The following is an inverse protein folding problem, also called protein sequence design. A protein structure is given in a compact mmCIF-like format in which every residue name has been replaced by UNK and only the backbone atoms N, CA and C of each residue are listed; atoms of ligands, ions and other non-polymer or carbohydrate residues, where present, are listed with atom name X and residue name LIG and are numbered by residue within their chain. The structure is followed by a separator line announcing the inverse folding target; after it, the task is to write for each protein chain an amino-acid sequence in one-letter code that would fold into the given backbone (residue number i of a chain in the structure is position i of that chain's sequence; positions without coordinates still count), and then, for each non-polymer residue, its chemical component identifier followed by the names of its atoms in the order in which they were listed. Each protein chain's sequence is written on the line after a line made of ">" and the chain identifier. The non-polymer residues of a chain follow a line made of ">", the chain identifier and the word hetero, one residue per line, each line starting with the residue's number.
data_IF_312292717466
#
_entry.id   IF_312292717466
#
_cell.length_a   1.000
_cell.length_b   1.000
_cell.length_c   1.000
_cell.angle_alpha   90.00
_cell.angle_beta   90.00
_cell.angle_gamma   90.00
#
_symmetry.space_group_name_H-M   'P 1'
#
loop_
_entity.id
_entity.type
_entity.pdbx_description
1 polymer ?
#
# COMPACT_ATOMS: atom_id res chain seq x y z
N UNK A 1 -20.30 27.43 -53.77
CA UNK A 1 -18.89 26.11 -53.68
C UNK A 1 -18.22 27.26 -52.40
N UNK A 2 -18.38 27.80 -51.65
CA UNK A 2 -17.42 28.89 -51.35
C UNK A 2 -17.68 28.60 -49.59
N UNK A 3 -18.52 27.84 -49.29
CA UNK A 3 -18.53 27.50 -47.58
C UNK A 3 -17.69 26.38 -46.95
N UNK A 4 -16.91 25.32 -47.92
CA UNK A 4 -16.23 23.96 -47.58
C UNK A 4 -15.10 24.58 -47.63
N UNK A 5 -14.24 25.37 -47.54
CA UNK A 5 -13.26 25.79 -47.63
C UNK A 5 -12.98 26.36 -46.10
N UNK A 6 -13.82 27.56 -45.86
CA UNK A 6 -13.94 27.88 -44.48
C UNK A 6 -14.02 26.95 -43.29
N UNK A 7 -14.77 26.02 -42.95
CA UNK A 7 -14.72 24.66 -42.49
C UNK A 7 -13.75 23.97 -42.78
N UNK A 8 -13.09 23.49 -43.71
CA UNK A 8 -11.61 22.90 -43.96
C UNK A 8 -10.57 24.09 -42.86
N UNK A 9 -10.79 24.41 -42.72
CA UNK A 9 -9.31 25.33 -42.32
C UNK A 9 -9.74 26.11 -41.08
N UNK A 10 -11.04 26.19 -40.37
CA UNK A 10 -11.50 25.83 -38.84
C UNK A 10 -10.89 24.68 -38.25
N UNK A 11 -11.39 23.69 -38.78
CA UNK A 11 -11.37 22.16 -38.37
C UNK A 11 -9.69 22.02 -38.24
N UNK A 12 -8.47 22.45 -39.09
CA UNK A 12 -7.41 22.50 -39.62
C UNK A 12 -6.52 23.34 -37.85
N UNK A 13 -7.32 25.10 -37.74
CA UNK A 13 -6.78 25.71 -36.97
C UNK A 13 -7.36 24.98 -35.45
N UNK A 14 -8.57 24.24 -35.33
CA UNK A 14 -9.05 23.73 -34.52
C UNK A 14 -7.90 21.98 -33.84
N UNK A 15 -7.47 21.43 -34.95
CA UNK A 15 -6.94 20.37 -34.46
C UNK A 15 -5.21 20.93 -34.14
N UNK A 16 -5.07 21.93 -34.48
CA UNK A 16 -3.34 22.94 -34.17
C UNK A 16 -3.44 23.49 -32.49
N UNK A 17 -4.36 23.57 -32.21
CA UNK A 17 -5.16 24.49 -30.73
C UNK A 17 -5.11 23.42 -30.23
N UNK A 18 -5.69 22.04 -30.28
CA UNK A 18 -5.76 20.43 -29.36
C UNK A 18 -4.74 19.91 -29.43
N UNK A 19 -3.38 20.13 -30.09
CA UNK A 19 -1.97 19.62 -30.33
C UNK A 19 -1.33 20.32 -29.45
N UNK A 20 -1.10 21.79 -29.25
CA UNK A 20 -0.77 22.53 -28.24
C UNK A 20 -1.17 22.69 -27.08
N UNK A 21 -2.57 22.26 -27.00
CA UNK A 21 -2.88 21.84 -25.23
C UNK A 21 -2.63 20.43 -24.67
N UNK A 22 -2.92 19.35 -25.41
CA UNK A 22 -2.11 17.96 -25.48
C UNK A 22 -0.98 18.56 -24.91
N UNK A 23 0.05 19.05 -25.49
CA UNK A 23 1.71 19.60 -25.35
C UNK A 23 1.86 20.47 -23.97
N UNK A 24 1.20 20.92 -23.62
CA UNK A 24 1.40 21.78 -22.38
C UNK A 24 0.53 20.86 -21.10
N UNK A 25 -0.36 20.08 -21.06
CA UNK A 25 -1.31 19.13 -20.33
C UNK A 25 -0.42 18.05 -19.96
N UNK A 26 0.54 17.33 -21.21
CA UNK A 26 1.61 16.21 -20.64
C UNK A 26 2.79 16.58 -19.61
N UNK A 27 3.19 18.03 -19.44
CA UNK A 27 4.17 18.53 -18.87
C UNK A 27 3.56 18.58 -17.26
N UNK A 28 2.31 19.22 -17.07
CA UNK A 28 1.73 18.70 -15.33
C UNK A 28 1.54 17.72 -15.06
N UNK A 29 1.10 16.55 -15.97
CA UNK A 29 0.59 15.46 -15.66
C UNK A 29 1.69 14.48 -15.56
N UNK A 30 3.05 14.60 -16.33
CA UNK A 30 4.35 14.35 -15.45
C UNK A 30 4.48 14.65 -14.09
N UNK A 31 4.42 15.86 -14.07
CA UNK A 31 4.99 16.47 -12.45
C UNK A 31 4.11 15.87 -11.16
N UNK A 32 2.85 15.85 -11.46
CA UNK A 32 1.43 15.12 -10.52
C UNK A 32 1.43 13.38 -10.38
N UNK A 33 2.12 13.27 -11.96
CA UNK A 33 2.55 11.64 -11.34
C UNK A 33 3.99 11.22 -10.69
N UNK A 34 4.95 12.56 -10.76
CA UNK A 34 6.20 11.92 -10.06
C UNK A 34 5.80 12.36 -8.54
N UNK A 35 5.29 13.72 -8.03
CA UNK A 35 4.56 13.48 -7.16
C UNK A 35 3.54 12.24 -6.16
N UNK A 36 2.99 11.85 -6.93
CA UNK A 36 2.24 10.58 -6.39
C UNK A 36 2.99 9.43 -6.29
N UNK A 37 3.77 9.56 -7.29
CA UNK A 37 4.94 7.83 -7.24
C UNK A 37 5.80 8.24 -5.85
N UNK A 38 6.76 9.69 -5.38
CA UNK A 38 6.97 10.09 -4.15
C UNK A 38 6.46 10.02 -2.89
N UNK A 39 4.91 10.15 -3.04
CA UNK A 39 4.18 10.18 -1.76
C UNK A 39 4.07 8.56 -1.53
N UNK A 40 3.70 7.67 -2.78
CA UNK A 40 3.27 6.13 -2.13
C UNK A 40 4.83 5.94 -2.03
N UNK A 41 6.08 6.29 -2.50
CA UNK A 41 7.13 5.62 -2.24
C UNK A 41 7.34 6.01 -0.56
N UNK A 42 7.50 6.98 -0.30
CA UNK A 42 7.34 7.51 0.77
C UNK A 42 6.45 6.78 2.12
N UNK A 43 4.99 6.75 1.95
CA UNK A 43 4.13 5.68 2.35
C UNK A 43 4.62 4.25 2.96
N UNK A 44 5.05 3.98 1.25
CA UNK A 44 5.88 2.37 1.77
C UNK A 44 6.85 2.37 2.41
N UNK A 45 8.00 3.01 2.46
CA UNK A 45 9.01 3.12 3.53
C UNK A 45 8.48 2.84 4.12
N UNK A 46 7.73 4.46 4.95
CA UNK A 46 7.15 4.55 6.07
C UNK A 46 6.74 2.88 7.11
N UNK A 47 5.82 2.68 5.99
CA UNK A 47 5.43 1.45 6.10
C UNK A 47 5.87 0.29 7.05
N UNK A 48 6.96 0.04 5.96
CA UNK A 48 8.34 -1.26 6.28
C UNK A 48 8.66 -0.94 6.98
N UNK A 49 9.33 0.62 7.60
CA UNK A 49 10.19 0.82 8.88
C UNK A 49 8.57 0.65 9.77
N UNK A 50 7.93 0.92 9.96
CA UNK A 50 6.72 0.62 11.23
C UNK A 50 7.42 -1.17 11.21
N UNK A 51 6.46 -1.43 10.83
CA UNK A 51 6.27 -3.08 10.14
C UNK A 51 7.63 -3.89 10.81
N UNK A 52 8.81 -3.13 10.36
CA UNK A 52 10.36 -3.72 10.99
C UNK A 52 10.48 -3.46 12.10
N UNK A 53 10.19 -2.25 12.75
CA UNK A 53 10.46 -1.54 14.30
C UNK A 53 9.45 -2.43 15.49
N UNK A 54 8.19 -2.73 14.53
CA UNK A 54 7.10 -3.24 15.27
C UNK A 54 7.36 -4.99 15.89
N UNK A 55 7.79 -5.55 14.35
CA UNK A 55 8.35 -6.71 14.74
C UNK A 55 9.62 -7.01 15.45
N UNK A 56 10.85 -6.04 15.37
CA UNK A 56 11.82 -6.21 16.46
C UNK A 56 11.17 -5.88 17.88
N UNK A 57 10.02 -5.42 17.91
CA UNK A 57 9.64 -4.90 19.40
C UNK A 57 8.29 -6.25 19.97
N UNK A 58 8.04 -6.75 18.81
CA UNK A 58 7.59 -8.45 19.20
C UNK A 58 8.27 -9.31 19.86
N UNK A 59 9.71 -9.36 18.84
CA UNK A 59 10.84 -10.40 19.82
C UNK A 59 10.74 -10.16 20.34
N UNK A 60 11.19 -9.11 20.67
CA UNK A 60 11.81 -8.43 22.86
C UNK A 60 10.41 -8.47 23.57
N UNK A 61 9.72 -8.08 23.26
CA UNK A 61 8.68 -8.86 23.89
C UNK A 61 7.87 -10.01 24.08
N UNK A 62 8.26 -10.95 23.11
CA UNK A 62 8.04 -12.12 23.87
C UNK A 62 9.40 -12.73 24.07
N UNK A 63 10.57 -12.62 24.08
CA UNK A 63 11.40 -12.54 25.16
C UNK A 63 11.46 -12.49 26.55
N UNK A 64 10.62 -10.97 26.82
CA UNK A 64 10.61 -10.75 27.94
C UNK A 64 9.02 -11.75 28.48
N UNK A 65 8.22 -12.00 28.08
CA UNK A 65 7.02 -13.42 28.07
C UNK A 65 7.55 -14.33 28.59
N UNK A 66 8.56 -14.75 27.99
CA UNK A 66 9.39 -16.08 28.06
C UNK A 66 9.94 -16.40 29.72
N UNK A 67 10.97 -15.53 30.10
CA UNK A 67 11.61 -14.91 31.48
C UNK A 67 10.38 -14.74 31.93
N UNK A 68 9.25 -13.91 31.65
CA UNK A 68 8.37 -13.55 32.59
C UNK A 68 7.66 -15.46 33.51
N UNK A 69 7.43 -16.12 32.18
CA UNK A 69 6.40 -17.10 32.17
C UNK A 69 7.92 -18.30 33.06
N UNK A 70 9.33 -18.26 32.76
CA UNK A 70 10.45 -19.20 33.37
C UNK A 70 10.31 -18.90 34.92
N UNK A 71 9.35 -17.99 35.66
CA UNK A 71 10.02 -17.63 37.12
C UNK A 71 8.37 -18.92 37.56
N UNK A 72 7.79 -18.90 37.06
CA UNK A 72 6.03 -19.81 37.35
C UNK A 72 6.53 -20.90 36.64
N UNK A 73 6.94 -21.61 35.78
CA UNK A 73 6.97 -22.60 35.34
C UNK A 73 8.91 -23.79 35.99
N UNK A 74 9.60 -22.32 36.15
CA UNK A 74 10.95 -23.04 36.57
C UNK A 74 11.47 -23.51 35.63
N UNK A 75 11.28 -23.33 34.59
CA UNK A 75 11.78 -23.93 33.16
C UNK A 75 11.96 -23.15 31.93
N UNK A 76 13.30 -22.39 31.82
CA UNK A 76 12.96 -21.86 30.18
C UNK A 76 12.70 -22.56 28.87
N UNK A 77 12.91 -23.31 29.06
CA UNK A 77 12.72 -24.77 27.89
C UNK A 77 10.99 -24.39 27.70
N UNK A 78 10.10 -24.95 28.37
CA UNK A 78 8.45 -24.73 28.98
C UNK A 78 8.47 -23.67 28.58
N UNK A 79 8.91 -22.52 28.89
CA UNK A 79 8.20 -20.73 28.43
C UNK A 79 8.15 -20.90 27.07
N UNK A 80 8.98 -21.10 26.19
CA UNK A 80 9.31 -20.63 25.10
C UNK A 80 9.03 -21.96 24.01
N UNK A 81 8.38 -22.76 25.03
CA UNK A 81 7.82 -23.85 23.75
C UNK A 81 6.25 -23.16 23.92
N UNK A 82 5.68 -22.98 25.19
CA UNK A 82 3.90 -22.45 25.08
C UNK A 82 3.74 -21.01 24.27
N UNK A 83 4.87 -20.24 24.18
CA UNK A 83 5.02 -19.26 24.01
C UNK A 83 5.08 -19.29 22.12
N UNK A 84 5.63 -20.19 21.93
CA UNK A 84 6.22 -20.68 20.39
C UNK A 84 4.45 -21.42 20.20
N UNK A 85 3.96 -21.92 20.59
CA UNK A 85 2.23 -22.85 20.47
C UNK A 85 1.65 -21.34 20.41
N UNK A 86 1.67 -20.19 20.91
CA UNK A 86 0.97 -19.42 21.12
C UNK A 86 1.25 -18.82 19.49
N UNK A 87 1.87 -18.32 19.33
CA UNK A 87 2.37 -18.17 18.12
C UNK A 87 1.75 -18.83 16.97
N UNK A 88 2.13 -20.34 16.80
CA UNK A 88 1.05 -21.39 15.98
C UNK A 88 -0.20 -21.40 16.05
N UNK A 89 -0.94 -21.03 17.11
CA UNK A 89 -2.13 -21.10 17.13
C UNK A 89 -2.76 -19.84 16.92
N UNK A 90 -1.92 -18.77 16.91
CA UNK A 90 -2.14 -17.11 15.59
C UNK A 90 -2.60 -17.40 15.34
N UNK A 91 -1.02 -18.21 13.92
CA UNK A 91 -1.01 -17.94 12.32
C UNK A 91 -2.35 -18.85 12.10
N UNK A 92 -2.19 -20.04 12.88
CA UNK A 92 -3.58 -21.11 11.96
C UNK A 92 -4.82 -19.98 12.45
N UNK A 93 -5.18 -19.59 13.39
CA UNK A 93 -6.40 -18.65 13.22
C UNK A 93 -6.40 -17.29 12.30
N UNK A 94 -5.42 -17.06 11.70
CA UNK A 94 -5.01 -15.89 10.95
C UNK A 94 -5.19 -16.50 9.50
N UNK A 95 -4.91 -17.63 9.38
CA UNK A 95 -4.89 -18.29 7.87
C UNK A 95 -6.51 -18.45 7.66
N UNK A 96 -7.22 -19.11 8.94
CA UNK A 96 -8.65 -19.39 8.64
C UNK A 96 -9.65 -18.10 8.38
N UNK A 97 -8.80 -16.88 9.28
CA UNK A 97 -9.93 -15.67 9.23
C UNK A 97 -8.82 -14.74 7.76
N UNK A 98 -8.33 -15.59 7.02
CA UNK A 98 -7.85 -14.86 6.02
C UNK A 98 -8.28 -13.95 5.03
N UNK A 99 -9.55 -14.43 4.42
CA UNK A 99 -10.74 -14.03 3.86
C UNK A 99 -11.39 -12.59 4.58
N UNK A 100 -11.45 -12.42 5.81
CA UNK A 100 -11.78 -11.24 6.33
C UNK A 100 -11.64 -10.13 6.91
N UNK A 101 -10.28 -10.53 7.29
CA UNK A 101 -9.17 -9.88 8.02
C UNK A 101 -8.19 -9.14 6.60
N UNK A 102 -7.58 -10.41 6.12
CA UNK A 102 -6.73 -9.36 4.79
C UNK A 102 -7.44 -9.10 3.58
N UNK A 103 -8.05 -10.17 2.94
CA UNK A 103 -8.63 -9.43 1.81
C UNK A 103 -9.49 -8.50 1.58
N UNK A 104 -10.92 -8.65 2.57
CA UNK A 104 -11.70 -7.29 3.07
C UNK A 104 -10.66 -6.34 2.88
N UNK A 105 -10.05 -5.76 3.30
CA UNK A 105 -9.48 -4.82 3.46
C UNK A 105 -8.42 -4.47 2.30
N UNK A 106 -7.32 -5.33 1.64
CA UNK A 106 -6.93 -4.91 0.91
C UNK A 106 -7.52 -4.72 -0.56
N UNK A 107 -8.70 -5.29 -0.83
CA UNK A 107 -9.84 -5.04 -1.77
C UNK A 107 -10.40 -4.05 -1.95
N UNK A 108 -10.52 -3.32 -0.88
CA UNK A 108 -11.18 -2.20 -0.36
C UNK A 108 -10.01 -0.53 -0.46
N UNK A 109 -9.13 -1.18 0.18
CA UNK A 109 -7.71 -0.51 -0.17
C UNK A 109 -7.26 -0.16 -2.07
N UNK A 110 -7.11 -0.86 -2.26
CA UNK A 110 -7.27 -1.38 -4.02
C UNK A 110 -8.09 -0.84 -4.81
N UNK A 111 -9.21 -0.90 -4.26
CA UNK A 111 -10.43 -0.42 -4.59
C UNK A 111 -10.65 1.07 -4.86
N UNK A 112 -10.21 1.63 -3.73
CA UNK A 112 -9.76 3.27 -3.50
C UNK A 112 -8.91 3.34 -3.81
N UNK A 113 -8.01 3.15 -4.34
CA UNK A 113 -6.51 3.48 -4.93
C UNK A 113 -6.72 3.20 -6.43
N UNK A 114 -7.53 2.75 -6.94
CA UNK A 114 -8.25 2.81 -8.51
C UNK A 114 -9.14 3.46 -8.90
N UNK A 115 -9.90 3.63 -7.91
CA UNK A 115 -11.31 3.81 -8.22
C UNK A 115 -11.37 5.10 -7.96
N UNK A 116 -10.12 5.61 -7.15
CA UNK A 116 -10.54 7.66 -6.95
C UNK A 116 -10.10 8.50 -7.87
N UNK A 117 -11.00 8.83 -8.34
CA UNK A 117 -10.59 9.88 -10.25
C UNK A 117 -9.84 10.83 -9.03
#
# INVERSE_FOLDING_TARGET
>A
MFSNDKNIETIAQLGEVLKNYIGLQTEYVKLDVVEKVVKLLTAITLTVVFITLFLIALIYFSFAAAYALEVLLGSLIWSFSIIGCTYVVIFFFTLIFRHTLIEKPLVKFLASLLLAK
#
